data_IF_965221365336
#
_entry.id   IF_965221365336
#
_cell.length_a   1.000
_cell.length_b   1.000
_cell.length_c   1.000
_cell.angle_alpha   90.00
_cell.angle_beta   90.00
_cell.angle_gamma   90.00
#
_symmetry.space_group_name_H-M   'P 1'
#
loop_
_entity.id
_entity.type
_entity.pdbx_description
1 polymer ?
#
# COMPACT_ATOMS: atom_id res chain seq x y z
N UNK A 1 -11.32 -43.04 35.63
CA UNK A 1 -10.66 -41.53 35.05
C UNK A 1 -11.96 -40.74 34.38
N UNK A 2 -12.18 -39.64 35.58
CA UNK A 2 -13.22 -38.45 35.45
C UNK A 2 -12.71 -38.05 33.61
N UNK A 3 -13.98 -38.21 32.92
CA UNK A 3 -13.90 -37.35 31.93
C UNK A 3 -14.73 -36.55 32.04
N UNK A 4 -14.02 -34.75 31.37
CA UNK A 4 -14.78 -33.75 32.02
C UNK A 4 -15.86 -33.78 31.03
N UNK A 5 -17.39 -33.40 31.65
CA UNK A 5 -18.02 -32.91 31.46
C UNK A 5 -18.20 -31.87 30.48
N UNK A 6 -18.15 -31.87 28.69
CA UNK A 6 -18.36 -30.38 28.35
C UNK A 6 -19.73 -29.81 28.67
N UNK A 7 -20.20 -28.96 29.89
CA UNK A 7 -21.03 -28.10 29.84
C UNK A 7 -20.81 -27.27 28.30
N UNK A 8 -21.70 -27.48 27.44
CA UNK A 8 -21.75 -26.23 26.42
C UNK A 8 -22.88 -25.57 26.97
N UNK A 9 -22.30 -24.20 27.62
CA UNK A 9 -23.31 -23.00 27.76
C UNK A 9 -23.55 -22.78 26.39
N UNK A 10 -25.21 -23.03 26.96
CA UNK A 10 -26.14 -22.84 25.83
C UNK A 10 -25.75 -21.25 24.92
N UNK A 11 -25.90 -21.73 23.44
CA UNK A 11 -25.30 -20.22 22.53
C UNK A 11 -26.06 -19.54 22.98
N UNK A 12 -25.89 -18.01 23.70
CA UNK A 12 -26.35 -17.27 23.89
C UNK A 12 -26.80 -16.42 22.58
N UNK A 13 -28.34 -16.45 22.42
CA UNK A 13 -28.85 -16.21 21.19
C UNK A 13 -28.60 -13.98 20.95
N UNK A 14 -28.12 -13.83 20.29
CA UNK A 14 -27.52 -12.19 20.22
C UNK A 14 -28.93 -11.47 19.69
N UNK A 15 -29.71 -11.98 19.11
CA UNK A 15 -31.19 -12.13 18.24
C UNK A 15 -32.33 -11.61 19.14
N UNK A 16 -32.30 -12.31 21.14
CA UNK A 16 -32.70 -12.10 21.83
C UNK A 16 -32.88 -10.83 22.62
N UNK A 17 -31.28 -10.30 22.24
CA UNK A 17 -31.34 -8.89 23.26
C UNK A 17 -32.46 -7.92 22.43
N UNK A 18 -32.66 -6.92 23.56
CA UNK A 18 -33.23 -5.23 23.31
C UNK A 18 -32.38 -4.76 22.24
N UNK A 19 -32.80 -4.01 21.33
CA UNK A 19 -32.17 -3.53 20.07
C UNK A 19 -31.15 -2.33 20.84
N UNK A 20 -31.45 -2.05 21.28
CA UNK A 20 -30.07 -1.14 22.33
C UNK A 20 -29.11 -1.74 22.65
N UNK A 21 -29.47 -2.81 23.46
CA UNK A 21 -28.04 -3.59 23.53
C UNK A 21 -27.40 -4.52 22.66
N UNK A 22 -28.29 -5.17 21.47
CA UNK A 22 -27.53 -5.46 20.22
C UNK A 22 -26.82 -5.04 19.93
N UNK A 23 -26.97 -3.81 19.44
CA UNK A 23 -26.39 -2.76 18.72
C UNK A 23 -25.29 -2.24 19.61
N UNK A 24 -25.26 -2.16 20.54
CA UNK A 24 -24.00 -1.80 21.83
C UNK A 24 -22.77 -2.75 21.37
N UNK A 25 -23.51 -4.50 21.72
CA UNK A 25 -22.47 -5.35 21.46
C UNK A 25 -21.75 -5.74 19.84
N UNK A 26 -22.81 -5.28 19.44
CA UNK A 26 -22.24 -5.54 17.82
C UNK A 26 -20.88 -3.99 17.32
N UNK A 27 -21.61 -3.02 17.91
CA UNK A 27 -20.63 -2.12 18.34
C UNK A 27 -19.27 -2.41 18.45
N UNK A 28 -19.32 -2.78 19.68
CA UNK A 28 -17.95 -3.48 20.26
C UNK A 28 -17.20 -4.70 19.66
N UNK A 29 -17.75 -5.32 18.38
CA UNK A 29 -16.70 -6.84 18.29
C UNK A 29 -15.78 -6.31 17.81
N UNK A 30 -14.72 -6.80 17.50
CA UNK A 30 -13.49 -6.86 16.57
C UNK A 30 -13.59 -7.29 15.11
N UNK A 31 -13.40 -6.60 13.94
CA UNK A 31 -13.70 -6.88 12.24
C UNK A 31 -13.94 -8.50 12.13
N UNK A 32 -13.01 -9.05 12.63
CA UNK A 32 -13.35 -10.40 12.70
C UNK A 32 -14.57 -10.76 12.95
N UNK A 33 -14.93 -10.47 13.96
CA UNK A 33 -16.36 -10.85 15.06
C UNK A 33 -17.41 -10.01 13.89
N UNK A 34 -17.42 -9.29 13.61
CA UNK A 34 -18.30 -8.29 12.57
C UNK A 34 -18.25 -9.17 11.26
N UNK A 35 -17.73 -9.35 10.75
CA UNK A 35 -17.44 -10.48 9.37
C UNK A 35 -18.09 -11.54 9.61
N UNK A 36 -17.80 -12.32 10.62
CA UNK A 36 -18.37 -13.52 10.91
C UNK A 36 -19.95 -13.34 11.46
N UNK A 37 -20.18 -12.60 11.93
CA UNK A 37 -20.94 -12.20 12.29
C UNK A 37 -22.34 -11.75 11.29
N UNK A 38 -21.60 -11.23 10.54
CA UNK A 38 -22.23 -10.89 9.60
C UNK A 38 -22.72 -11.56 7.96
N UNK A 39 -22.29 -13.22 8.74
CA UNK A 39 -22.27 -14.10 7.53
C UNK A 39 -23.42 -15.23 8.04
N UNK A 40 -23.70 -15.11 9.72
CA UNK A 40 -24.63 -16.10 10.20
C UNK A 40 -26.05 -15.98 9.43
N UNK A 41 -26.45 -14.69 9.27
CA UNK A 41 -27.85 -14.68 9.05
C UNK A 41 -28.11 -13.09 7.71
N UNK A 42 -28.97 -12.97 6.86
CA UNK A 42 -29.37 -12.08 6.34
C UNK A 42 -29.66 -10.62 6.87
N UNK A 43 -30.44 -10.90 8.48
CA UNK A 43 -30.82 -10.10 9.25
C UNK A 43 -29.35 -9.62 10.51
N UNK A 44 -28.78 -10.38 10.15
CA UNK A 44 -27.17 -9.80 11.16
C UNK A 44 -26.24 -8.86 9.69
N UNK A 45 -26.35 -9.95 8.47
CA UNK A 45 -25.32 -8.62 7.39
C UNK A 45 -26.02 -7.25 7.98
N UNK A 46 -27.38 -7.23 7.61
CA UNK A 46 -28.30 -5.75 7.37
C UNK A 46 -27.99 -5.33 9.10
N UNK A 47 -27.91 -5.68 9.65
CA UNK A 47 -27.63 -5.04 11.13
C UNK A 47 -26.30 -4.90 11.16
N UNK A 48 -25.04 -4.98 10.92
CA UNK A 48 -23.59 -4.71 10.56
C UNK A 48 -23.52 -3.74 9.62
N UNK A 49 -24.19 -3.86 8.77
CA UNK A 49 -24.00 -3.02 7.12
C UNK A 49 -24.54 -1.39 8.05
N UNK A 50 -25.85 -1.57 8.41
CA UNK A 50 -26.25 -0.57 9.10
C UNK A 50 -25.84 0.02 10.16
N UNK A 51 -24.94 -0.24 11.03
CA UNK A 51 -24.38 0.15 12.20
C UNK A 51 -23.15 0.88 12.05
N UNK A 52 -22.33 0.45 10.61
CA UNK A 52 -21.40 0.54 10.03
C UNK A 52 -21.02 1.65 8.35
N UNK A 53 -22.39 1.89 8.74
CA UNK A 53 -22.71 2.45 6.82
C UNK A 53 -21.37 3.88 6.87
N UNK A 54 -21.58 4.24 8.07
CA UNK A 54 -20.86 5.84 8.20
C UNK A 54 -19.28 5.74 8.37
N UNK A 55 -18.84 4.50 8.95
CA UNK A 55 -17.81 4.10 9.53
C UNK A 55 -17.38 3.59 8.33
N UNK A 56 -16.09 4.43 7.53
CA UNK A 56 -15.05 3.87 6.63
C UNK A 56 -14.43 2.60 7.38
N UNK A 57 -13.82 1.26 6.45
CA UNK A 57 -12.92 0.43 6.50
C UNK A 57 -12.33 1.00 5.76
N UNK A 58 -10.95 0.41 6.04
CA UNK A 58 -9.45 0.40 5.21
C UNK A 58 -9.23 -1.14 5.52
N UNK A 59 -8.75 -1.18 4.23
CA UNK A 59 -8.74 -2.73 3.32
C UNK A 59 -7.32 -2.81 2.59
N UNK A 60 -6.02 -3.69 3.20
CA UNK A 60 -5.04 -4.02 2.77
C UNK A 60 -5.09 -5.32 1.79
N UNK A 61 -4.57 -5.56 0.96
CA UNK A 61 -4.69 -7.34 0.27
C UNK A 61 -3.30 -7.08 0.28
N UNK A 62 -2.71 -8.28 0.70
CA UNK A 62 -1.04 -9.20 0.43
C UNK A 62 -1.57 -10.32 -0.62
N UNK A 63 -0.90 -10.29 -1.79
CA UNK A 63 -0.70 -11.26 -2.45
C UNK A 63 1.03 -11.71 -2.71
N UNK A 64 1.25 -12.29 -2.07
CA UNK A 64 2.91 -12.61 -1.85
C UNK A 64 3.17 -14.22 -1.88
N UNK A 65 4.09 -14.63 -2.38
CA UNK A 65 4.11 -16.42 -2.55
C UNK A 65 4.12 -17.12 -1.28
N UNK A 66 3.92 -17.32 -0.17
CA UNK A 66 3.73 -17.69 0.72
C UNK A 66 2.49 -17.09 1.75
N UNK A 67 1.75 -15.78 1.29
CA UNK A 67 0.72 -15.07 2.00
C UNK A 67 0.10 -14.62 1.15
N UNK A 68 -1.36 -15.35 1.04
CA UNK A 68 -2.35 -14.43 0.49
C UNK A 68 -3.34 -14.37 1.38
N UNK A 69 -3.37 -13.11 1.67
CA UNK A 69 -4.70 -12.61 3.02
C UNK A 69 -5.30 -11.07 2.44
N UNK A 70 -6.15 -10.63 3.14
CA UNK A 70 -6.75 -9.22 3.36
C UNK A 70 -6.83 -8.79 5.09
N UNK A 71 -6.42 -7.88 5.29
CA UNK A 71 -6.49 -7.14 6.26
C UNK A 71 -7.73 -6.21 6.02
N UNK A 72 -8.23 -6.39 7.57
CA UNK A 72 -9.30 -5.00 7.24
C UNK A 72 -9.87 -4.44 9.01
N UNK A 73 -10.01 -3.27 8.69
CA UNK A 73 -10.73 -2.63 9.58
C UNK A 73 -11.26 -1.21 10.01
N UNK A 74 -11.78 -0.50 11.10
CA UNK A 74 -11.82 0.73 10.86
C UNK A 74 -10.69 1.34 11.00
N UNK A 75 -10.78 2.68 10.28
CA UNK A 75 -9.50 3.47 10.48
C UNK A 75 -9.17 4.19 11.66
N UNK A 76 -7.95 4.02 12.18
CA UNK A 76 -7.54 4.22 13.50
C UNK A 76 -8.21 3.18 14.72
N UNK A 77 -8.55 1.78 14.33
CA UNK A 77 -9.10 0.97 15.43
C UNK A 77 -8.23 -0.47 14.99
N UNK A 78 -8.80 -1.19 15.85
CA UNK A 78 -8.37 -2.60 15.26
C UNK A 78 -8.58 -3.15 13.66
N UNK A 79 -7.39 -3.92 13.33
CA UNK A 79 -7.23 -4.60 12.34
C UNK A 79 -7.61 -5.88 12.38
N UNK A 80 -8.11 -6.77 11.97
CA UNK A 80 -8.18 -8.67 11.59
C UNK A 80 -7.54 -8.76 9.99
N UNK A 81 -7.26 -9.97 10.33
CA UNK A 81 -6.22 -10.85 8.99
C UNK A 81 -7.05 -11.96 8.76
N UNK A 82 -7.65 -11.88 7.42
CA UNK A 82 -7.67 -13.30 6.76
C UNK A 82 -7.18 -13.33 5.89
N UNK A 83 -6.47 -15.02 5.91
CA UNK A 83 -5.67 -16.10 4.89
C UNK A 83 -6.22 -16.23 4.23
N UNK A 84 -6.54 -16.64 2.69
CA UNK A 84 -6.64 -17.29 2.08
C UNK A 84 -6.03 -18.04 1.09
N UNK A 85 -6.43 -19.42 1.00
CA UNK A 85 -5.42 -20.58 0.49
C UNK A 85 -6.37 -21.07 -0.15
N UNK A 86 -5.89 -21.87 -1.61
CA UNK A 86 -6.81 -22.22 -2.56
C UNK A 86 -6.63 -24.36 -1.91
N UNK A 87 -7.51 -25.09 -1.90
CA UNK A 87 -7.04 -26.26 -2.04
C UNK A 87 -6.80 -26.83 -3.05
N UNK A 88 -6.09 -27.56 -3.01
CA UNK A 88 -5.30 -28.96 -4.01
C UNK A 88 -6.85 -29.47 -4.34
N UNK A 89 -6.71 -30.25 -5.62
CA UNK A 89 -7.88 -31.13 -6.13
C UNK A 89 -7.62 -32.46 -4.90
N UNK A 90 -6.96 -33.04 -4.49
CA UNK A 90 -7.07 -34.19 -3.51
C UNK A 90 -7.47 -33.47 -1.77
N UNK A 91 -7.52 -32.50 -1.89
CA UNK A 91 -8.08 -32.08 -0.36
C UNK A 91 -9.56 -31.38 -0.04
N UNK A 92 -10.73 -32.07 -0.28
CA UNK A 92 -11.53 -31.74 -0.23
C UNK A 92 -12.22 -31.14 1.05
N UNK A 93 -12.01 -31.46 1.98
CA UNK A 93 -12.15 -30.81 3.50
C UNK A 93 -10.90 -30.95 4.68
N UNK A 94 -10.64 -29.94 5.18
CA UNK A 94 -9.52 -29.33 6.03
C UNK A 94 -10.11 -29.91 7.06
N UNK A 95 -9.52 -30.54 8.19
CA UNK A 95 -9.91 -31.23 9.83
C UNK A 95 -10.13 -29.93 10.32
N UNK A 96 -10.56 -29.78 11.41
CA UNK A 96 -11.06 -28.51 12.02
C UNK A 96 -11.46 -27.44 11.84
N UNK A 97 -11.69 -27.45 10.31
CA UNK A 97 -12.54 -26.33 9.74
C UNK A 97 -13.57 -26.30 10.32
N UNK A 98 -14.50 -25.15 10.09
CA UNK A 98 -16.35 -24.85 9.84
C UNK A 98 -16.54 -24.24 8.50
N UNK A 99 -17.55 -24.60 8.06
CA UNK A 99 -18.33 -24.27 6.51
C UNK A 99 -18.62 -22.84 6.66
N UNK A 100 -19.05 -21.60 6.15
CA UNK A 100 -19.38 -20.73 6.27
C UNK A 100 -19.88 -19.87 4.58
N UNK A 101 -21.21 -19.52 4.85
CA UNK A 101 -21.95 -19.65 3.91
C UNK A 101 -21.87 -17.21 3.73
N UNK A 102 -20.62 -17.46 2.31
CA UNK A 102 -19.87 -16.39 2.02
C UNK A 102 -20.96 -15.06 1.82
N UNK A 103 -22.32 -16.24 0.66
CA UNK A 103 -22.69 -15.67 0.22
C UNK A 103 -24.03 -16.64 -0.62
N UNK A 104 -25.35 -16.66 -1.39
CA UNK A 104 -26.06 -17.16 -2.00
C UNK A 104 -25.01 -19.05 -2.39
N UNK A 105 -24.03 -18.40 -3.27
CA UNK A 105 -23.63 -18.99 -4.00
C UNK A 105 -22.20 -19.53 -3.17
N UNK A 106 -21.70 -19.06 -2.84
CA UNK A 106 -20.37 -19.10 -2.18
C UNK A 106 -19.93 -19.88 -0.50
N UNK A 107 -19.82 -20.88 -0.48
CA UNK A 107 -19.57 -21.70 0.83
C UNK A 107 -18.21 -21.70 0.67
N UNK A 108 -16.94 -21.28 2.07
CA UNK A 108 -15.79 -21.34 2.52
C UNK A 108 -15.68 -21.87 3.70
N UNK A 109 -14.36 -22.77 3.61
CA UNK A 109 -13.76 -24.00 5.25
C UNK A 109 -13.07 -22.63 6.19
N UNK A 110 -13.43 -22.36 6.99
CA UNK A 110 -12.74 -21.48 7.50
C UNK A 110 -12.19 -21.76 9.41
N UNK A 111 -11.06 -21.50 9.27
CA UNK A 111 -10.58 -22.29 10.26
C UNK A 111 -9.66 -20.79 11.79
N UNK A 112 -10.12 -20.73 12.77
CA UNK A 112 -9.81 -19.23 13.62
C UNK A 112 -8.96 -19.59 14.72
N UNK A 113 -7.80 -19.06 14.71
CA UNK A 113 -6.21 -19.24 15.30
C UNK A 113 -6.15 -18.06 16.33
N UNK A 114 -6.08 -18.09 17.50
CA UNK A 114 -5.31 -17.08 18.54
C UNK A 114 -6.55 -16.38 19.22
N UNK A 115 -7.44 -17.14 19.58
CA UNK A 115 -9.18 -16.30 20.06
C UNK A 115 -9.43 -15.59 18.76
N UNK A 116 -9.61 -16.17 17.79
CA UNK A 116 -10.49 -15.35 16.76
C UNK A 116 -9.88 -14.14 16.08
N UNK A 117 -8.45 -13.80 16.66
CA UNK A 117 -7.85 -12.74 16.21
C UNK A 117 -7.43 -12.88 14.61
N UNK A 118 -6.74 -14.33 14.39
CA UNK A 118 -6.37 -14.44 13.02
C UNK A 118 -7.22 -15.70 12.08
N UNK A 119 -7.66 -15.54 11.35
CA UNK A 119 -8.81 -16.82 10.23
C UNK A 119 -7.73 -16.76 9.20
N UNK A 120 -8.04 -18.39 8.61
CA UNK A 120 -7.73 -18.72 7.59
C UNK A 120 -9.08 -19.05 6.91
N UNK A 121 -9.16 -19.05 5.54
CA UNK A 121 -9.99 -19.60 4.90
C UNK A 121 -9.61 -20.27 3.59
N UNK A 122 -10.30 -21.49 3.75
CA UNK A 122 -10.01 -22.57 2.20
C UNK A 122 -11.00 -22.41 1.07
N UNK A 123 -10.36 -22.52 0.34
CA UNK A 123 -11.07 -22.17 -1.03
C UNK A 123 -11.22 -23.20 -1.98
N UNK A 124 -12.36 -23.69 -2.55
CA UNK A 124 -12.24 -24.33 -4.03
C UNK A 124 -12.65 -23.85 -5.30
N UNK A 125 -11.23 -23.28 -5.61
CA UNK A 125 -11.18 -22.62 -6.54
C UNK A 125 -9.76 -22.57 -7.44
N UNK A 126 -9.20 -21.72 -8.67
CA UNK A 126 -7.98 -21.94 -8.99
C UNK A 126 -6.95 -21.54 -8.65
N UNK A 127 -7.29 -20.21 -8.28
CA UNK A 127 -6.02 -19.08 -8.09
C UNK A 127 -6.44 -18.78 -6.30
N UNK A 128 -5.84 -17.93 -5.94
CA UNK A 128 -5.71 -17.71 -4.46
C UNK A 128 -5.91 -16.17 -4.69
N UNK A 129 -5.52 -15.59 -5.83
CA UNK A 129 -6.36 -14.15 -6.48
C UNK A 129 -7.79 -14.39 -6.51
N UNK A 130 -8.30 -14.99 -6.78
CA UNK A 130 -9.72 -15.10 -6.97
C UNK A 130 -10.58 -15.05 -5.74
N UNK A 131 -9.80 -15.81 -4.92
CA UNK A 131 -10.33 -16.17 -3.26
C UNK A 131 -10.11 -14.69 -2.22
N UNK A 132 -9.32 -13.92 -2.67
CA UNK A 132 -8.98 -12.30 -2.69
C UNK A 132 -10.17 -11.80 -2.90
N UNK A 133 -10.23 -11.86 -3.96
CA UNK A 133 -11.32 -10.18 -4.70
C UNK A 133 -12.85 -11.20 -4.29
N UNK A 134 -12.81 -12.46 -3.99
CA UNK A 134 -14.67 -13.39 -3.02
C UNK A 134 -14.69 -12.05 -1.98
N UNK A 135 -13.65 -12.26 -1.06
CA UNK A 135 -13.17 -11.66 -0.01
C UNK A 135 -13.72 -10.11 -0.44
N UNK A 136 -13.18 -9.54 -1.03
CA UNK A 136 -13.32 -7.75 -1.16
C UNK A 136 -14.38 -7.79 -1.47
N UNK A 137 -15.24 -8.52 -2.42
CA UNK A 137 -16.63 -8.74 -3.07
C UNK A 137 -17.27 -8.49 -1.42
N UNK A 138 -17.16 -9.85 -0.78
CA UNK A 138 -18.37 -9.49 0.82
C UNK A 138 -17.85 -8.45 1.46
N UNK A 139 -16.61 -7.65 2.01
CA UNK A 139 -16.23 -6.96 2.67
C UNK A 139 -17.16 -5.70 2.39
N UNK A 140 -16.97 -5.14 0.94
CA UNK A 140 -17.48 -4.04 0.33
C UNK A 140 -19.23 -4.30 0.46
N UNK A 141 -19.89 -5.51 0.65
CA UNK A 141 -20.78 -5.60 0.18
C UNK A 141 -21.79 -5.41 1.84
N UNK A 142 -20.82 -5.34 3.10
CA UNK A 142 -21.04 -5.62 4.45
C UNK A 142 -20.71 -4.09 4.66
N UNK A 143 -19.32 -3.75 4.35
CA UNK A 143 -19.00 -2.46 5.01
C UNK A 143 -18.95 -0.99 3.91
N UNK A 144 -18.32 -0.29 4.37
CA UNK A 144 -18.13 1.16 3.51
C UNK A 144 -16.99 1.07 3.58
N UNK A 145 -16.40 0.51 2.13
CA UNK A 145 -14.88 0.13 1.96
C UNK A 145 -14.81 1.23 0.41
N UNK A 146 -14.16 2.57 0.46
CA UNK A 146 -13.82 3.18 -0.31
C UNK A 146 -12.97 2.75 -1.15
N UNK A 147 -11.79 3.12 -0.32
CA UNK A 147 -10.14 2.94 -0.69
C UNK A 147 -9.79 1.38 -0.51
N UNK A 148 -8.10 0.82 -0.97
CA UNK A 148 -8.18 -0.32 -1.09
C UNK A 148 -6.57 -0.07 -1.02
N UNK A 149 -5.74 -0.66 -0.07
CA UNK A 149 -4.29 -0.85 -0.20
C UNK A 149 -3.89 -2.24 -0.84
N UNK A 150 -2.50 -2.51 -2.08
CA UNK A 150 -2.53 -3.37 -2.22
C UNK A 150 -0.90 -3.75 -2.05
N UNK A 151 -0.46 -4.65 -1.60
CA UNK A 151 0.95 -5.23 -1.84
C UNK A 151 1.26 -6.51 -2.21
N UNK A 152 1.79 -6.47 -3.62
CA UNK A 152 2.08 -7.63 -4.59
C UNK A 152 3.36 -7.98 -4.47
N UNK A 153 3.62 -9.40 -4.54
CA UNK A 153 4.90 -9.36 -5.40
C UNK A 153 4.82 -10.32 -6.34
N UNK A 154 5.03 -9.66 -7.16
CA UNK A 154 5.62 -10.32 -8.78
C UNK A 154 5.80 -11.73 -8.58
N UNK A 155 5.82 -12.65 -9.14
CA UNK A 155 5.57 -14.07 -9.53
C UNK A 155 5.54 -14.72 -10.72
N UNK A 156 5.58 -15.95 -11.15
CA UNK A 156 4.88 -16.26 -12.13
C UNK A 156 3.45 -16.63 -12.38
N UNK A 157 2.98 -16.82 -10.92
CA UNK A 157 1.44 -17.31 -10.88
C UNK A 157 0.53 -16.06 -11.44
N UNK A 158 0.35 -14.85 -11.06
CA UNK A 158 0.21 -13.88 -10.92
C UNK A 158 0.59 -12.76 -11.83
N UNK A 159 -0.29 -12.18 -12.70
CA UNK A 159 0.05 -10.93 -13.09
C UNK A 159 -0.55 -9.72 -12.68
N UNK A 160 -0.05 -8.57 -12.13
CA UNK A 160 -0.32 -8.15 -11.17
C UNK A 160 -0.94 -6.59 -11.94
N UNK A 161 -0.83 -6.05 -13.11
CA UNK A 161 -1.29 -5.88 -13.87
C UNK A 161 -2.75 -6.05 -13.83
N UNK A 162 -3.21 -6.90 -14.00
CA UNK A 162 -4.34 -8.26 -14.41
C UNK A 162 -4.89 -7.96 -12.95
N UNK A 163 -4.39 -8.40 -11.79
CA UNK A 163 -5.10 -8.17 -10.12
C UNK A 163 -5.16 -6.74 -10.12
N UNK A 164 -4.34 -6.05 -9.98
CA UNK A 164 -4.85 -4.04 -9.95
C UNK A 164 -6.22 -3.96 -11.15
N UNK A 165 -6.72 -4.15 -11.59
CA UNK A 165 -7.51 -3.50 -12.73
C UNK A 165 -8.93 -4.34 -12.48
N UNK A 166 -8.53 -5.97 -11.99
CA UNK A 166 -9.38 -6.64 -11.26
C UNK A 166 -10.12 -5.90 -10.09
N UNK A 167 -9.13 -4.99 -9.14
CA UNK A 167 -9.80 -4.80 -7.94
C UNK A 167 -10.11 -3.63 -8.06
N UNK A 168 -9.50 -2.30 -9.19
CA UNK A 168 -10.53 -0.98 -9.72
C UNK A 168 -11.56 -1.38 -10.14
N UNK A 169 -11.74 -2.70 -10.88
CA UNK A 169 -13.36 -2.54 -11.80
C UNK A 169 -14.34 -3.08 -10.82
N UNK A 170 -14.12 -3.42 -9.15
CA UNK A 170 -14.90 -3.20 -8.27
C UNK A 170 -15.58 -1.94 -7.62
N UNK A 171 -15.03 -0.85 -8.80
CA UNK A 171 -15.33 0.44 -8.44
C UNK A 171 -14.65 1.00 -5.99
N UNK A 172 -13.47 0.39 -6.49
CA UNK A 172 -12.71 0.58 -5.61
C UNK A 172 -11.62 2.00 -5.93
N UNK A 173 -11.68 2.36 -4.70
CA UNK A 173 -9.73 3.44 -5.23
C UNK A 173 -8.86 2.62 -4.87
N UNK A 174 -7.64 2.82 -5.60
CA UNK A 174 -6.41 1.96 -4.92
C UNK A 174 -5.70 3.52 -4.31
N UNK A 175 -5.31 3.19 -3.24
CA UNK A 175 -4.88 3.95 -2.17
C UNK A 175 -3.27 3.69 -2.26
N UNK A 176 -2.85 2.69 -1.36
CA UNK A 176 -1.32 2.62 -1.37
C UNK A 176 -1.11 1.07 -2.41
N UNK A 177 0.14 1.39 -3.30
CA UNK A 177 0.05 0.01 -4.14
C UNK A 177 1.58 -0.19 -3.69
N UNK A 178 2.17 -1.42 -3.16
CA UNK A 178 3.53 -1.63 -2.99
C UNK A 178 3.99 -2.79 -3.72
N UNK A 179 4.10 -2.59 -5.19
CA UNK A 179 4.90 -3.69 -6.35
C UNK A 179 6.32 -4.28 -5.58
N UNK A 180 6.64 -5.63 -5.60
CA UNK A 180 7.58 -6.69 -5.01
C UNK A 180 7.83 -7.25 -5.83
N UNK A 181 9.34 -8.01 -6.53
CA UNK A 181 9.96 -8.88 -6.84
C UNK A 181 11.14 -9.02 -7.03
N UNK A 182 11.58 -9.79 -6.28
CA UNK A 182 13.36 -9.61 -6.12
C UNK A 182 13.50 -10.58 -6.73
N UNK A 183 14.77 -10.09 -7.71
CA UNK A 183 15.17 -10.85 -8.97
C UNK A 183 14.09 -11.15 -10.37
N UNK A 184 13.19 -10.67 -10.28
CA UNK A 184 12.10 -10.19 -11.34
C UNK A 184 12.03 -9.12 -12.27
N UNK A 185 12.63 -9.61 -13.31
CA UNK A 185 12.50 -8.66 -14.67
C UNK A 185 11.66 -8.40 -15.35
N UNK A 186 10.77 -7.41 -14.98
CA UNK A 186 9.49 -6.74 -16.35
C UNK A 186 9.65 -6.49 -17.85
N UNK A 187 9.02 -7.04 -18.35
CA UNK A 187 8.83 -6.78 -19.83
C UNK A 187 8.23 -5.30 -20.11
N UNK A 188 8.97 -4.44 -21.07
CA UNK A 188 8.51 -2.99 -20.94
C UNK A 188 7.22 -2.82 -20.32
N UNK A 189 5.98 -3.50 -21.45
CA UNK A 189 4.86 -3.22 -22.05
C UNK A 189 4.22 -3.59 -20.44
N UNK A 190 4.75 -4.60 -19.59
CA UNK A 190 4.60 -5.02 -18.30
C UNK A 190 4.25 -3.95 -17.25
N UNK A 191 5.84 -3.71 -17.11
CA UNK A 191 6.47 -2.30 -16.60
C UNK A 191 5.10 -0.91 -16.78
N UNK A 192 5.14 -0.46 -18.15
CA UNK A 192 4.61 0.34 -18.10
C UNK A 192 2.99 0.69 -17.94
N UNK A 193 2.47 -0.66 -18.17
CA UNK A 193 1.33 -1.08 -18.05
C UNK A 193 0.70 -0.80 -16.14
N UNK A 194 1.64 -1.28 -15.84
CA UNK A 194 1.72 -1.35 -13.83
C UNK A 194 2.25 -0.13 -13.39
N UNK A 195 2.73 0.84 -14.13
CA UNK A 195 2.74 2.52 -13.85
C UNK A 195 2.02 3.10 -14.25
N UNK A 196 1.12 3.03 -15.40
CA UNK A 196 0.33 3.25 -15.97
C UNK A 196 -1.56 3.20 -14.74
N UNK A 197 -1.44 1.92 -14.39
CA UNK A 197 -2.20 1.77 -13.52
C UNK A 197 -2.15 2.29 -12.13
N UNK A 198 -1.16 2.85 -12.00
CA UNK A 198 -0.92 3.31 -10.81
C UNK A 198 -1.00 4.73 -10.15
N UNK A 199 -1.15 5.61 -11.82
CA UNK A 199 -1.05 7.40 -11.35
C UNK A 199 -1.65 7.27 -10.66
N UNK A 200 -2.88 7.13 -10.38
CA UNK A 200 -4.08 8.06 -9.44
C UNK A 200 -3.55 7.58 -7.17
N UNK A 201 -2.75 6.73 -7.68
CA UNK A 201 -2.63 6.02 -5.85
C UNK A 201 -2.26 7.26 -5.01
N UNK A 202 -2.39 7.42 -4.06
CA UNK A 202 -2.23 8.09 -3.08
C UNK A 202 -0.59 7.88 -2.68
N UNK A 203 0.10 6.51 -2.58
CA UNK A 203 1.39 6.20 -2.30
C UNK A 203 1.30 4.57 -3.65
N UNK A 204 2.66 5.29 -4.07
CA UNK A 204 3.33 3.83 -4.73
C UNK A 204 4.82 3.70 -4.86
N UNK A 205 4.64 1.93 -3.85
CA UNK A 205 6.58 2.02 -4.44
C UNK A 205 6.46 0.78 -5.54
N UNK A 206 7.41 0.54 -6.40
CA UNK A 206 7.95 0.42 -7.56
C UNK A 206 8.93 -0.83 -7.27
N UNK A 207 9.17 -1.58 -7.11
CA UNK A 207 10.27 -2.32 -6.54
C UNK A 207 10.98 -3.29 -8.13
N UNK A 208 10.24 -4.34 -8.84
CA UNK A 208 10.35 -4.92 -10.05
C UNK A 208 11.39 -4.37 -11.00
N UNK A 209 12.25 -5.16 -11.45
CA UNK A 209 13.48 -4.34 -12.41
C UNK A 209 12.26 -4.58 -13.91
N UNK A 210 13.16 -3.72 -14.86
CA UNK A 210 12.83 -3.80 -15.93
C UNK A 210 13.95 -3.74 -17.10
N UNK A 211 14.06 -3.90 -18.17
CA UNK A 211 14.80 -4.22 -18.95
C UNK A 211 15.66 -3.05 -18.96
N UNK A 212 16.90 -3.18 -19.72
CA UNK A 212 17.86 -1.84 -19.95
C UNK A 212 17.41 -1.36 -21.41
N UNK A 213 17.11 0.32 -21.64
CA UNK A 213 16.16 0.82 -22.53
C UNK A 213 14.82 1.18 -22.75
N UNK A 214 14.10 0.25 -21.35
CA UNK A 214 13.15 0.75 -21.16
C UNK A 214 12.90 2.12 -21.01
N UNK A 215 12.00 2.70 -21.97
CA UNK A 215 11.25 4.26 -22.26
C UNK A 215 10.34 4.40 -21.51
N UNK A 216 9.59 5.56 -20.88
CA UNK A 216 8.20 5.84 -20.12
C UNK A 216 8.18 7.42 -21.15
N UNK A 217 7.12 7.42 -21.13
CA UNK A 217 6.84 8.90 -21.89
C UNK A 217 6.86 9.99 -20.67
N UNK A 218 7.63 10.92 -20.94
CA UNK A 218 7.80 12.29 -19.99
C UNK A 218 6.07 12.59 -19.74
N UNK A 219 5.14 12.84 -20.86
CA UNK A 219 4.05 13.35 -20.58
C UNK A 219 3.23 12.49 -19.81
N UNK A 220 3.49 11.37 -19.68
CA UNK A 220 2.89 10.04 -18.88
C UNK A 220 2.97 10.44 -17.22
N UNK A 221 4.21 11.11 -17.03
CA UNK A 221 4.61 11.03 -15.88
C UNK A 221 4.44 12.42 -14.97
N UNK A 222 4.04 12.88 -16.12
CA UNK A 222 3.00 14.48 -15.28
C UNK A 222 1.53 13.97 -14.46
N UNK A 223 1.56 12.67 -14.92
CA UNK A 223 -0.45 12.77 -14.15
C UNK A 223 0.31 11.48 -12.78
N UNK A 224 1.21 11.67 -12.85
CA UNK A 224 1.65 11.49 -11.01
C UNK A 224 1.59 12.17 -9.88
N UNK A 225 0.36 12.12 -8.85
CA UNK A 225 0.51 13.40 -7.82
C UNK A 225 0.40 12.45 -6.35
N UNK A 226 1.09 11.25 -6.22
CA UNK A 226 0.90 10.47 -5.32
C UNK A 226 1.64 11.51 -4.05
N UNK A 227 1.34 10.91 -3.22
CA UNK A 227 2.26 11.61 -1.83
C UNK A 227 3.50 11.25 -1.30
N UNK A 228 3.68 9.69 -1.57
CA UNK A 228 4.91 8.86 -1.46
C UNK A 228 5.32 8.18 -2.57
N UNK A 229 5.99 8.82 -3.85
CA UNK A 229 6.83 7.72 -4.90
C UNK A 229 7.79 6.78 -4.67
N UNK A 230 8.15 5.72 -4.80
CA UNK A 230 9.32 5.29 -4.68
C UNK A 230 9.62 3.93 -6.02
N UNK A 231 10.56 4.37 -6.43
CA UNK A 231 10.77 3.70 -7.35
C UNK A 231 12.24 3.07 -7.73
N UNK A 232 12.47 2.04 -6.98
CA UNK A 232 13.76 1.03 -6.56
C UNK A 232 14.65 0.98 -8.10
N UNK A 233 14.25 0.76 -9.20
CA UNK A 233 15.17 0.52 -10.20
C UNK A 233 15.00 1.84 -11.34
N UNK A 234 15.22 3.16 -11.11
CA UNK A 234 15.04 4.11 -11.39
C UNK A 234 15.97 4.83 -12.57
N UNK A 235 16.75 3.26 -13.13
CA UNK A 235 17.94 3.65 -14.22
C UNK A 235 17.02 4.60 -15.20
N UNK A 236 16.01 4.20 -15.49
CA UNK A 236 15.38 5.35 -17.00
C UNK A 236 14.58 6.26 -16.51
N UNK A 237 14.83 6.93 -15.25
CA UNK A 237 14.48 7.82 -14.77
C UNK A 237 15.42 8.95 -15.24
N UNK A 238 15.21 10.38 -16.11
CA UNK A 238 15.70 10.88 -16.62
C UNK A 238 15.18 12.65 -15.54
N UNK A 239 16.37 13.60 -16.06
CA UNK A 239 16.03 14.85 -15.35
C UNK A 239 14.58 15.06 -15.64
N UNK A 240 14.10 15.05 -17.00
CA UNK A 240 12.65 15.59 -17.03
C UNK A 240 11.18 14.81 -16.61
N UNK A 241 12.07 13.92 -16.83
CA UNK A 241 10.70 12.53 -15.61
C UNK A 241 10.88 13.50 -14.22
N UNK A 242 12.03 13.80 -13.51
CA UNK A 242 11.72 14.31 -12.24
C UNK A 242 11.14 15.92 -12.49
N UNK A 243 11.83 16.42 -13.16
CA UNK A 243 11.03 17.26 -13.06
C UNK A 243 9.41 17.30 -13.05
N UNK A 244 8.67 16.92 -14.06
CA UNK A 244 6.99 16.23 -14.13
C UNK A 244 6.42 15.70 -12.94
N UNK A 245 7.45 15.33 -12.13
CA UNK A 245 6.97 15.02 -10.65
C UNK A 245 6.74 15.82 -9.77
N UNK A 246 6.45 17.37 -9.99
CA UNK A 246 6.59 18.28 -9.57
C UNK A 246 4.72 18.70 -9.03
N UNK A 247 3.82 17.83 -8.88
CA UNK A 247 2.51 17.61 -8.60
C UNK A 247 2.98 16.73 -6.78
N UNK A 248 3.58 15.64 -7.31
CA UNK A 248 3.97 14.37 -6.17
C UNK A 248 4.46 15.64 -4.41
N UNK A 249 4.18 14.92 -3.88
CA UNK A 249 4.89 15.46 -2.24
C UNK A 249 6.13 14.61 -2.02
N UNK A 250 6.30 13.62 -1.92
CA UNK A 250 7.59 12.51 -1.91
C UNK A 250 7.80 11.62 -2.81
N UNK A 251 9.22 11.88 -2.95
CA UNK A 251 9.65 11.14 -4.15
C UNK A 251 11.44 10.58 -3.30
N UNK A 252 11.18 9.11 -4.10
CA UNK A 252 12.10 8.56 -4.32
C UNK A 252 12.54 7.92 -5.02
N UNK A 253 13.92 7.58 -5.52
CA UNK A 253 14.56 6.82 -6.96
C UNK A 253 15.57 6.70 -6.49
N UNK A 254 15.98 5.32 -6.33
CA UNK A 254 16.83 4.41 -6.17
C UNK A 254 17.45 3.77 -7.18
N UNK A 255 18.90 3.55 -7.34
CA UNK A 255 19.23 2.72 -8.51
C UNK A 255 19.50 3.97 -10.46
N UNK A 256 19.19 5.64 -9.97
CA UNK A 256 18.91 6.25 -10.66
C UNK A 256 20.67 6.51 -11.47
N UNK A 257 20.29 7.24 -12.76
CA UNK A 257 21.41 7.52 -13.88
C UNK A 257 21.76 9.34 -13.87
N UNK A 258 20.92 9.95 -12.20
CA UNK A 258 20.96 10.77 -12.36
C UNK A 258 21.94 11.62 -12.13
N UNK A 259 23.01 12.78 -12.60
CA UNK A 259 24.45 12.82 -12.42
C UNK A 259 24.18 14.56 -11.45
N UNK A 260 24.95 14.84 -11.06
CA UNK A 260 25.58 16.00 -10.22
C UNK A 260 24.88 17.18 -11.46
N UNK A 261 25.47 17.03 -12.45
CA UNK A 261 24.55 18.22 -13.58
C UNK A 261 23.36 18.45 -14.00
N UNK A 262 22.45 16.81 -13.68
CA UNK A 262 21.35 17.01 -13.97
C UNK A 262 20.23 17.20 -12.56
N UNK A 263 20.87 16.94 -11.69
CA UNK A 263 20.25 17.70 -10.09
C UNK A 263 20.57 19.14 -10.38
N UNK A 264 21.96 19.91 -10.87
CA UNK A 264 22.10 21.04 -10.69
C UNK A 264 20.60 21.85 -11.73
N UNK A 265 20.45 20.94 -12.98
CA UNK A 265 19.50 21.73 -13.62
C UNK A 265 18.28 21.81 -13.24
N UNK A 266 17.68 20.35 -12.19
CA UNK A 266 16.28 20.07 -12.26
C UNK A 266 16.43 21.46 -10.68
N UNK A 267 17.35 21.79 -9.74
CA UNK A 267 17.36 22.65 -8.57
C UNK A 267 17.50 24.21 -9.13
N UNK A 268 18.07 24.57 -10.54
CA UNK A 268 17.15 25.50 -11.11
C UNK A 268 16.30 25.50 -11.40
N UNK A 269 15.46 24.72 -11.98
CA UNK A 269 14.19 24.56 -12.45
C UNK A 269 13.03 24.53 -11.76
N UNK A 270 13.64 24.18 -10.40
CA UNK A 270 13.03 24.15 -9.42
C UNK A 270 12.31 25.13 -8.52
N UNK A 271 13.67 26.21 -8.60
CA UNK A 271 13.92 27.56 -7.76
C UNK A 271 13.32 28.34 -8.73
N UNK A 272 12.57 28.45 -9.94
CA UNK A 272 11.83 29.10 -11.15
C UNK A 272 10.26 28.48 -10.72
N UNK A 273 10.31 27.80 -10.54
CA UNK A 273 8.86 26.86 -10.56
C UNK A 273 7.69 27.41 -9.07
N UNK A 274 6.52 28.04 -9.75
CA UNK A 274 5.57 28.29 -9.07
C UNK A 274 4.33 27.48 -8.27
N UNK A 275 4.06 27.41 -7.63
CA UNK A 275 3.15 25.55 -7.11
C UNK A 275 3.37 24.54 -7.00
N UNK A 276 4.63 24.26 -7.20
CA UNK A 276 5.38 22.70 -7.06
C UNK A 276 4.66 22.04 -5.59
N UNK A 277 4.42 20.63 -5.65
CA UNK A 277 3.36 20.33 -4.13
C UNK A 277 4.90 19.42 -3.61
N UNK A 278 6.30 19.62 -4.49
CA UNK A 278 7.90 18.45 -3.86
C UNK A 278 7.54 18.88 -2.49
N UNK A 279 7.83 17.95 -1.57
CA UNK A 279 8.72 18.53 0.09
C UNK A 279 9.33 17.29 0.28
N UNK A 280 9.31 17.03 -0.44
CA UNK A 280 10.99 15.38 0.00
C UNK A 280 11.33 14.89 -1.88
N UNK A 281 12.64 15.28 -1.82
CA UNK A 281 13.20 14.00 -3.39
C UNK A 281 14.38 13.62 -2.62
N UNK A 282 14.41 12.26 -2.64
CA UNK A 282 15.55 11.44 -2.12
C UNK A 282 16.16 10.57 -3.37
N UNK A 283 17.43 11.00 -3.57
CA UNK A 283 17.87 10.23 -4.99
C UNK A 283 19.36 9.75 -4.67
N UNK A 284 19.40 8.32 -5.04
CA UNK A 284 20.30 7.50 -5.30
C UNK A 284 21.09 8.59 -6.46
N UNK A 285 22.78 8.94 -6.05
CA UNK A 285 23.60 9.32 -7.04
C UNK A 285 24.73 9.05 -6.94
N UNK A 286 25.32 8.36 -7.92
CA UNK A 286 26.63 7.41 -7.78
C UNK A 286 27.77 9.14 -7.97
N UNK A 287 28.78 9.15 -7.55
CA UNK A 287 29.55 10.09 -7.24
C UNK A 287 29.25 11.29 -6.71
N UNK A 288 28.11 11.52 -6.07
CA UNK A 288 27.24 12.77 -5.27
C UNK A 288 28.11 13.78 -4.78
N UNK A 289 28.29 15.20 -5.45
CA UNK A 289 29.08 16.15 -5.31
C UNK A 289 28.49 17.35 -4.96
N UNK A 290 27.85 17.48 -3.97
CA UNK A 290 26.91 18.74 -3.40
C UNK A 290 27.75 19.78 -3.57
N UNK A 291 28.80 20.64 -3.87
CA UNK A 291 29.29 22.00 -4.40
C UNK A 291 29.19 22.16 -5.77
N UNK A 292 29.35 21.27 -6.74
CA UNK A 292 29.27 20.90 -7.98
C UNK A 292 27.76 20.70 -8.29
N UNK A 293 26.64 20.17 -7.47
CA UNK A 293 25.19 20.46 -7.77
C UNK A 293 24.53 21.96 -7.37
N UNK A 294 25.08 22.78 -6.45
CA UNK A 294 24.77 23.87 -5.88
C UNK A 294 25.03 25.01 -6.87
N UNK A 295 26.34 24.92 -7.28
CA UNK A 295 27.28 26.33 -8.09
C UNK A 295 26.08 26.72 -8.82
N UNK A 296 26.80 28.01 -9.26
CA UNK A 296 25.62 29.60 -9.51
C UNK A 296 24.47 29.35 -9.18
N UNK A 297 24.09 28.65 -7.85
CA UNK A 297 22.67 28.65 -7.28
C UNK A 297 22.93 29.94 -6.01
N UNK A 298 21.55 30.58 -5.87
CA UNK A 298 21.58 31.19 -4.50
C UNK A 298 21.23 30.74 -3.52
N UNK A 299 22.44 30.42 -2.50
CA UNK A 299 22.13 29.83 -1.01
C UNK A 299 22.85 30.29 -0.18
N UNK A 300 22.25 29.46 1.19
CA UNK A 300 23.08 29.77 2.21
C UNK A 300 23.42 28.70 3.09
N UNK A 301 24.62 28.87 4.17
CA UNK A 301 24.99 27.89 4.61
C UNK A 301 23.96 27.44 5.40
N UNK A 302 23.23 26.24 5.64
CA UNK A 302 22.37 25.91 7.16
C UNK A 302 23.14 24.37 7.77
N UNK A 303 23.41 24.72 9.11
CA UNK A 303 23.82 23.82 9.79
C UNK A 303 22.87 22.43 10.23
N UNK A 304 23.37 21.23 9.39
CA UNK A 304 22.70 20.08 9.51
C UNK A 304 22.47 19.17 10.12
N UNK A 305 21.34 18.93 10.90
CA UNK A 305 21.17 18.15 12.30
C UNK A 305 19.85 17.06 11.71
N UNK A 306 20.42 15.80 11.48
CA UNK A 306 19.74 15.16 10.87
C UNK A 306 19.33 13.53 12.65
N UNK A 307 17.85 13.65 11.96
CA UNK A 307 17.66 12.22 12.83
C UNK A 307 17.82 11.34 12.62
N UNK A 308 18.40 10.33 13.15
CA UNK A 308 18.36 8.73 12.98
C UNK A 308 18.02 8.15 13.50
N UNK A 309 18.29 6.45 13.74
CA UNK A 309 17.94 5.34 14.59
C UNK A 309 18.59 5.78 15.76
N UNK A 310 19.95 6.24 15.74
CA UNK A 310 20.57 6.53 17.02
C UNK A 310 21.05 7.99 17.47
N UNK A 311 20.18 8.98 17.20
CA UNK A 311 19.82 10.45 17.45
C UNK A 311 20.29 11.11 16.33
N UNK A 312 20.41 12.15 17.05
CA UNK A 312 21.04 13.65 16.04
C UNK A 312 22.31 13.30 15.71
N UNK A 313 22.41 13.25 14.16
CA UNK A 313 23.82 13.60 13.64
C UNK A 313 23.66 14.93 12.92
N UNK A 314 24.75 15.72 13.27
CA UNK A 314 25.54 16.56 12.55
C UNK A 314 26.18 16.60 11.14
N UNK A 315 25.36 16.98 10.25
CA UNK A 315 26.21 16.74 9.15
C UNK A 315 27.49 17.41 9.31
N UNK A 316 28.32 16.92 8.19
CA UNK A 316 29.68 18.08 8.45
C UNK A 316 29.55 18.80 7.45
N UNK A 317 30.41 20.26 7.59
CA UNK A 317 30.42 21.57 7.10
C UNK A 317 30.37 21.70 5.35
N UNK A 318 29.77 21.93 4.82
CA UNK A 318 29.45 21.75 3.05
C UNK A 318 28.19 20.49 2.66
N UNK A 319 27.61 19.91 3.63
CA UNK A 319 26.84 18.88 3.06
C UNK A 319 25.35 19.51 3.28
N UNK A 320 25.15 20.64 3.54
CA UNK A 320 23.60 21.36 4.02
C UNK A 320 23.91 22.34 3.46
N UNK A 321 22.74 22.62 2.61
CA UNK A 321 22.83 24.15 1.82
C UNK A 321 21.28 24.52 1.69
N UNK A 322 20.72 25.77 2.22
CA UNK A 322 19.16 25.89 2.11
C UNK A 322 19.08 26.77 0.47
N UNK A 323 18.46 26.41 -0.11
CA UNK A 323 17.79 27.25 -1.69
C UNK A 323 16.70 28.11 -1.45
N UNK A 324 16.25 28.84 -1.98
CA UNK A 324 14.99 29.35 -2.01
C UNK A 324 14.42 29.56 -3.46
N UNK A 325 13.55 29.29 -3.14
CA UNK A 325 11.93 29.52 -5.04
C UNK A 325 11.68 30.79 -5.17
N UNK A 326 11.40 30.95 -6.01
CA UNK A 326 10.67 32.53 -6.32
C UNK A 326 9.49 32.65 -5.87
N UNK A 327 8.47 31.84 -5.39
CA UNK A 327 7.54 31.95 -4.40
C UNK A 327 7.96 32.00 -3.11
N UNK A 328 8.88 32.24 -2.64
CA UNK A 328 9.67 32.63 -1.07
C UNK A 328 9.39 30.91 -0.33
N UNK A 329 9.23 30.19 -0.94
CA UNK A 329 9.45 28.97 -0.09
C UNK A 329 11.00 27.80 -0.50
N UNK A 330 10.92 27.82 0.51
CA UNK A 330 12.82 27.20 1.16
C UNK A 330 13.17 25.36 1.18
N UNK A 331 13.71 25.32 0.34
CA UNK A 331 14.36 24.04 0.55
C UNK A 331 15.66 23.66 1.32
N UNK A 332 16.06 22.86 2.40
CA UNK A 332 17.00 22.27 2.89
C UNK A 332 17.57 21.17 1.60
N UNK A 333 18.90 21.37 0.87
CA UNK A 333 19.64 20.75 0.35
C UNK A 333 20.85 19.62 0.89
N UNK A 334 20.78 18.15 1.45
CA UNK A 334 21.88 17.55 2.09
C UNK A 334 22.41 16.83 1.14
N UNK A 335 23.53 15.71 2.07
CA UNK A 335 23.89 14.35 1.28
C UNK A 335 24.06 13.62 2.56
N UNK A 336 23.60 12.47 2.36
CA UNK A 336 23.47 11.19 3.36
C UNK A 336 24.21 10.13 2.50
N UNK A 337 25.74 10.21 2.64
CA UNK A 337 26.16 8.86 1.91
C UNK A 337 26.53 9.27 0.22
N UNK A 338 25.99 8.55 -0.29
CA UNK A 338 25.50 8.75 -2.19
C UNK A 338 24.14 9.03 -2.52
N UNK A 339 23.20 9.39 -1.18
CA UNK A 339 21.82 10.19 -1.16
C UNK A 339 21.68 11.54 -1.42
N UNK A 340 21.59 12.17 -2.00
CA UNK A 340 20.73 13.31 -2.30
C UNK A 340 19.40 13.23 -1.55
N UNK A 341 19.28 14.52 -0.32
CA UNK A 341 17.72 15.26 -0.04
C UNK A 341 17.51 16.60 -0.25
N UNK A 342 16.73 16.60 -1.00
CA UNK A 342 15.99 18.13 -1.27
C UNK A 342 14.67 18.12 -0.23
N UNK A 343 14.50 18.65 0.68
CA UNK A 343 13.44 18.97 1.62
C UNK A 343 13.12 20.21 1.94
N UNK A 344 11.63 20.56 1.80
CA UNK A 344 11.18 21.72 2.07
C UNK A 344 10.90 22.04 3.55
N UNK A 345 11.17 23.17 3.43
CA UNK A 345 11.01 23.65 5.05
C UNK A 345 10.18 24.12 5.76
#
# INVERSE_FOLDING_TARGET
MLSPSSSTVPAFGLHKLPHLVSDKVVKSMVPMELFTYSMVAEETKALVKRLFKKVSFQVSIFVQEQDYSVSFGQIGGAISNLGCEVLSQESEQVNGTQIWKMDENTEVQMEHYYDGQICRSYWKMKKETEAILKVLDYLRSVFNVKEVSVSFSIDEKYDAVEFLKSVKNRGVQLKNVNITGFEVTLEAEAYKNLLNECTETSELNVAPHVNWGFEYPVSNFSNFCQKFLTIEHAHWVTVHHLKSLRNCASVTLNNSKLTNQNLNWFLREWMEMSGASLRNVDLEVKQLDLPRIINGLKWTIKEGIISGFGGFQKLPPGDCFEIQRIDGVKATISRIGERFLMTRD
#
